data_IF_347724830145
#
_entry.id   IF_347724830145
#
_cell.length_a   1.000
_cell.length_b   1.000
_cell.length_c   1.000
_cell.angle_alpha   90.00
_cell.angle_beta   90.00
_cell.angle_gamma   90.00
#
_symmetry.space_group_name_H-M   'P 1'
#
loop_
_entity.id
_entity.type
_entity.pdbx_description
1 polymer ?
#
# COMPACT_ATOMS: atom_id res chain seq x y z
N UNK A 1 -7.02 33.42 11.84
CA UNK A 1 -6.49 33.06 11.14
C UNK A 1 -6.01 31.70 10.47
N UNK A 2 -6.93 31.38 9.68
CA UNK A 2 -7.38 29.96 9.60
C UNK A 2 -6.07 29.07 8.43
N UNK A 3 -5.30 28.27 9.78
CA UNK A 3 -4.68 27.13 9.22
C UNK A 3 -5.11 26.32 9.39
N UNK A 4 -5.98 25.22 8.58
CA UNK A 4 -6.13 23.85 8.53
C UNK A 4 -5.01 23.22 7.92
N UNK A 5 -4.02 22.40 8.48
CA UNK A 5 -3.07 22.17 8.05
C UNK A 5 -2.94 20.69 8.48
N UNK A 6 -3.97 19.78 7.82
CA UNK A 6 -4.54 18.61 7.87
C UNK A 6 -4.32 17.36 6.90
N UNK A 7 -2.81 17.96 7.04
CA UNK A 7 -2.02 17.03 5.39
C UNK A 7 -0.64 16.77 5.51
N UNK A 8 -0.26 16.07 6.42
CA UNK A 8 1.32 15.91 6.59
C UNK A 8 1.65 14.81 7.61
N UNK A 9 0.57 13.82 7.80
CA UNK A 9 0.95 12.42 8.58
C UNK A 9 1.19 11.71 7.49
N UNK A 10 1.16 11.49 6.35
CA UNK A 10 1.36 10.16 5.31
C UNK A 10 2.45 10.93 4.74
N UNK A 11 3.18 11.81 4.87
CA UNK A 11 4.44 11.93 4.20
C UNK A 11 5.56 11.10 4.21
N UNK A 12 5.68 10.05 5.38
CA UNK A 12 6.52 8.77 5.56
C UNK A 12 5.49 7.45 5.49
N UNK A 13 4.58 7.49 4.98
CA UNK A 13 3.61 6.17 4.54
C UNK A 13 3.71 5.50 3.29
N UNK A 14 4.41 4.00 3.24
CA UNK A 14 4.41 3.74 1.78
C UNK A 14 3.43 2.81 2.00
N UNK A 15 2.63 2.10 0.86
CA UNK A 15 1.83 0.77 0.99
C UNK A 15 2.26 -0.02 -0.12
N UNK A 16 2.55 -1.30 0.55
CA UNK A 16 3.25 -2.15 -0.43
C UNK A 16 1.71 -3.67 -0.85
N UNK A 17 2.00 -3.73 -1.93
CA UNK A 17 1.04 -4.58 -2.70
C UNK A 17 1.74 -6.11 -2.77
N UNK A 18 0.94 -7.19 -1.70
CA UNK A 18 1.27 -8.50 -2.00
C UNK A 18 0.36 -8.97 -2.50
N UNK A 19 0.89 -10.06 -3.98
CA UNK A 19 0.12 -11.34 -4.04
C UNK A 19 -0.01 -12.13 -3.51
N UNK A 20 -1.18 -12.89 -2.88
CA UNK A 20 -1.32 -14.37 -2.35
C UNK A 20 -0.42 -14.70 -1.04
N UNK A 21 -0.63 -13.86 -0.17
CA UNK A 21 -0.04 -13.70 1.31
C UNK A 21 -0.39 -15.67 1.96
N UNK A 22 0.30 -15.85 2.23
CA UNK A 22 -0.01 -16.87 3.22
C UNK A 22 -1.32 -16.77 4.46
N UNK A 23 -1.78 -15.45 4.85
CA UNK A 23 -3.11 -15.11 5.36
C UNK A 23 -4.05 -14.88 4.16
N UNK A 24 -3.53 -14.89 3.00
CA UNK A 24 -4.65 -14.59 2.23
C UNK A 24 -4.65 -15.09 0.72
N UNK A 25 -4.55 -16.80 0.81
CA UNK A 25 -3.78 -17.28 -0.72
C UNK A 25 -4.46 -17.16 -1.98
N UNK A 26 -5.01 -16.22 -2.37
CA UNK A 26 -6.20 -16.09 -2.71
C UNK A 26 -6.72 -14.98 -3.37
N UNK A 27 -6.11 -14.13 -2.78
CA UNK A 27 -6.29 -12.13 -2.91
C UNK A 27 -4.85 -11.67 -3.07
N UNK A 28 -5.13 -10.25 -3.51
CA UNK A 28 -3.63 -9.45 -3.52
C UNK A 28 -4.38 -8.29 -1.95
N UNK A 29 -3.49 -8.10 -1.43
CA UNK A 29 -3.28 -7.44 0.01
C UNK A 29 -2.43 -6.27 -0.44
N UNK A 30 -2.95 -4.80 0.08
CA UNK A 30 -1.88 -3.92 -0.02
C UNK A 30 -1.81 -3.56 1.86
N UNK A 31 -0.56 -3.46 2.43
CA UNK A 31 -0.38 -3.22 3.93
C UNK A 31 0.59 -2.30 3.76
N UNK A 32 0.17 -1.15 4.60
CA UNK A 32 0.22 0.36 5.14
C UNK A 32 1.67 -0.16 5.80
N UNK A 33 2.81 0.75 5.51
CA UNK A 33 4.34 0.78 6.80
C UNK A 33 4.12 2.18 6.59
N UNK A 34 4.27 2.76 8.10
CA UNK A 34 5.06 3.96 8.52
C UNK A 34 6.04 3.65 9.29
N UNK A 35 7.42 4.49 8.55
CA UNK A 35 8.59 4.62 8.97
C UNK A 35 9.37 2.73 8.95
N UNK A 36 9.09 2.72 7.73
CA UNK A 36 8.96 1.39 7.96
C UNK A 36 8.68 0.21 8.30
N UNK A 37 7.92 0.16 9.62
CA UNK A 37 7.10 -0.14 10.59
C UNK A 37 5.31 -0.59 9.87
N UNK A 38 5.00 -2.20 10.05
CA UNK A 38 4.04 -2.05 10.02
C UNK A 38 2.46 -1.78 10.64
N UNK A 39 2.02 -1.34 10.00
CA UNK A 39 0.56 -0.42 10.69
C UNK A 39 -0.40 -1.92 10.93
N UNK A 40 -1.48 -1.16 11.54
CA UNK A 40 -2.78 -2.71 11.12
C UNK A 40 -3.68 -2.38 10.04
N UNK A 41 -3.19 -1.05 9.35
CA UNK A 41 -4.12 -1.15 7.83
C UNK A 41 -3.37 -1.70 6.89
N UNK A 42 -4.45 -2.23 6.08
CA UNK A 42 -4.56 -3.31 5.28
C UNK A 42 -5.62 -2.87 4.63
N UNK A 43 -5.57 -3.43 2.91
CA UNK A 43 -6.44 -3.30 2.01
C UNK A 43 -6.92 -4.70 0.86
N UNK A 44 -7.82 -5.51 1.39
CA UNK A 44 -7.85 -6.50 0.85
C UNK A 44 -8.86 -6.47 -0.73
N UNK A 45 -8.16 -7.32 -1.99
CA UNK A 45 -9.24 -7.35 -2.83
C UNK A 45 -8.82 -8.61 -4.16
N UNK A 46 -9.44 -9.18 -5.05
CA UNK A 46 -9.68 -9.96 -6.00
C UNK A 46 -8.78 -10.18 -6.80
N UNK A 47 -8.32 -8.59 -7.42
CA UNK A 47 -7.67 -8.58 -8.42
C UNK A 47 -6.50 -7.01 -7.92
N UNK A 48 -5.09 -7.32 -8.58
CA UNK A 48 -4.63 -5.99 -8.34
C UNK A 48 -5.30 -4.49 -8.89
N UNK A 49 -6.24 -4.31 -10.04
CA UNK A 49 -6.89 -3.43 -10.01
C UNK A 49 -7.76 -2.86 -8.81
N UNK A 50 -8.48 -3.85 -7.93
CA UNK A 50 -9.55 -3.89 -7.35
C UNK A 50 -8.67 -3.39 -5.63
N UNK A 51 -7.62 -3.79 -5.80
CA UNK A 51 -6.44 -3.55 -4.48
C UNK A 51 -6.19 -1.33 -4.97
N UNK A 52 -5.79 -1.36 -5.85
CA UNK A 52 -5.39 0.00 -6.42
C UNK A 52 -6.86 0.94 -6.22
N UNK A 53 -8.07 0.49 -6.83
CA UNK A 53 -9.08 1.27 -6.70
C UNK A 53 -9.39 1.36 -5.01
N UNK A 54 -9.04 1.04 -3.99
CA UNK A 54 -9.48 1.18 -2.47
C UNK A 54 -8.00 1.85 -1.88
N UNK A 55 -7.06 2.19 -2.56
CA UNK A 55 -5.67 2.72 -2.13
C UNK A 55 -6.42 4.41 -1.67
N UNK A 56 -5.64 5.26 -0.86
CA UNK A 56 -5.50 6.85 -0.93
C UNK A 56 -5.45 7.04 -2.03
N UNK A 57 -5.99 8.12 -2.62
CA UNK A 57 -6.07 8.95 -3.39
C UNK A 57 -4.68 10.16 -3.37
N UNK A 58 -4.17 10.36 -4.60
CA UNK A 58 -3.20 10.92 -5.01
C UNK A 58 -1.72 10.60 -4.77
N UNK A 59 -1.70 8.95 -4.36
CA UNK A 59 -0.68 8.22 -3.96
C UNK A 59 0.02 8.05 -5.44
N UNK A 60 1.29 7.66 -5.24
CA UNK A 60 2.19 7.55 -6.73
C UNK A 60 2.70 6.18 -6.67
N UNK A 61 2.02 5.45 -8.10
CA UNK A 61 2.89 3.95 -8.16
C UNK A 61 4.32 4.05 -8.59
N UNK A 62 4.69 3.08 -7.44
CA UNK A 62 6.45 2.60 -7.79
C UNK A 62 6.05 1.57 -8.48
N UNK A 63 7.10 0.89 -9.13
CA UNK A 63 7.01 -0.25 -9.92
C UNK A 63 7.58 -1.23 -9.05
N UNK A 64 6.98 -2.51 -9.20
CA UNK A 64 8.35 -3.87 -8.43
C UNK A 64 9.39 -3.84 -9.51
N UNK A 65 10.51 -4.06 -8.14
CA UNK A 65 12.31 -4.52 -8.67
C UNK A 65 11.81 -5.70 -8.43
N UNK A 66 13.02 -6.40 -9.86
CA UNK A 66 13.41 -8.09 -9.68
C UNK A 66 14.03 -8.40 -8.07
N UNK A 67 14.63 -7.32 -7.18
CA UNK A 67 14.78 -7.59 -5.67
C UNK A 67 13.87 -8.01 -4.57
N UNK A 68 12.72 -7.87 -5.10
CA UNK A 68 11.97 -7.55 -4.20
C UNK A 68 11.28 -8.84 -3.93
N UNK A 69 10.76 -9.28 -2.94
CA UNK A 69 9.97 -10.78 -2.49
C UNK A 69 9.47 -10.94 -3.84
N UNK A 70 9.00 -12.25 -4.58
CA UNK A 70 8.36 -12.83 -5.15
C UNK A 70 6.90 -12.81 -5.20
N UNK A 71 6.41 -11.90 -4.43
CA UNK A 71 4.61 -12.06 -3.87
C UNK A 71 4.49 -10.09 -3.82
N UNK A 72 5.40 -9.32 -4.13
CA UNK A 72 5.58 -8.33 -4.03
C UNK A 72 5.06 -7.58 -5.48
N UNK A 73 3.68 -7.25 -5.72
CA UNK A 73 3.49 -7.01 -7.10
C UNK A 73 3.58 -5.15 -7.32
N UNK A 74 3.55 -4.12 -6.58
CA UNK A 74 3.94 -2.70 -6.68
C UNK A 74 3.73 -2.07 -5.16
N UNK A 75 4.37 -0.75 -5.30
CA UNK A 75 4.37 -0.13 -3.70
C UNK A 75 3.52 1.45 -4.45
N UNK A 76 3.43 2.21 -3.05
CA UNK A 76 2.70 3.61 -2.88
C UNK A 76 2.94 4.42 -2.45
N UNK A 77 3.71 5.67 -2.61
CA UNK A 77 3.63 6.70 -1.56
C UNK A 77 3.17 7.99 -2.09
#
# INVERSE_FOLDING_TARGET
MTRQNSETEDDDSIWVVYEAPPDFPDQYVARRLHMNRRTADYVVGDTLNDVRSKLPKGLFRIERSERDDPMIRESWI
#
